data_IF_520071686893
#
_entry.id   IF_520071686893
#
_cell.length_a   1.000
_cell.length_b   1.000
_cell.length_c   1.000
_cell.angle_alpha   90.00
_cell.angle_beta   90.00
_cell.angle_gamma   90.00
#
_symmetry.space_group_name_H-M   'P 1'
#
loop_
_entity.id
_entity.type
_entity.pdbx_description
1 polymer ?
#
# COMPACT_ATOMS: atom_id res chain seq x y z
N UNK A 1 -11.27 -50.48 -18.07
CA UNK A 1 -11.57 -48.52 -17.33
C UNK A 1 -9.91 -47.90 -17.48
N UNK A 2 -10.03 -46.96 -18.31
CA UNK A 2 -9.32 -45.95 -18.16
C UNK A 2 -9.52 -45.15 -17.23
N UNK A 3 -8.96 -44.94 -15.97
CA UNK A 3 -9.35 -43.50 -15.12
C UNK A 3 -8.41 -42.29 -15.74
N UNK A 4 -9.28 -41.76 -16.41
CA UNK A 4 -7.99 -40.20 -16.73
C UNK A 4 -8.26 -39.32 -15.45
N UNK A 5 -6.94 -39.24 -15.61
CA UNK A 5 -6.78 -38.19 -14.79
C UNK A 5 -7.41 -36.71 -15.27
N UNK A 6 -7.83 -35.96 -14.93
CA UNK A 6 -8.09 -34.74 -15.03
C UNK A 6 -7.19 -33.36 -14.30
N UNK A 7 -6.24 -32.73 -15.73
CA UNK A 7 -5.60 -31.31 -14.99
C UNK A 7 -6.40 -30.35 -15.13
N UNK A 8 -7.23 -30.48 -13.67
CA UNK A 8 -7.83 -28.92 -13.60
C UNK A 8 -7.05 -27.78 -13.51
N UNK A 9 -7.12 -26.92 -14.59
CA UNK A 9 -6.48 -25.71 -14.30
C UNK A 9 -6.71 -25.31 -12.87
N UNK A 10 -6.04 -24.46 -12.38
CA UNK A 10 -6.45 -23.50 -10.83
C UNK A 10 -7.84 -22.77 -11.28
N UNK A 11 -8.77 -22.52 -10.65
CA UNK A 11 -9.89 -21.63 -10.93
C UNK A 11 -8.96 -20.61 -9.99
N UNK A 12 -8.68 -19.29 -10.15
CA UNK A 12 -8.21 -18.28 -9.21
C UNK A 12 -8.77 -18.79 -8.35
N UNK A 13 -8.40 -18.80 -7.33
CA UNK A 13 -8.97 -18.39 -5.45
C UNK A 13 -8.86 -16.66 -5.25
N UNK A 14 -10.06 -16.27 -5.09
CA UNK A 14 -10.14 -15.05 -5.07
C UNK A 14 -10.22 -15.18 -3.33
N UNK A 15 -8.65 -13.90 -3.44
CA UNK A 15 -8.47 -13.59 -2.02
C UNK A 15 -8.67 -11.84 -1.90
N UNK A 16 -9.64 -12.08 -0.78
CA UNK A 16 -10.45 -10.28 -0.28
C UNK A 16 -8.95 -10.34 0.31
N UNK A 17 -8.44 -9.37 0.79
CA UNK A 17 -7.48 -8.47 1.63
C UNK A 17 -8.32 -7.11 1.91
N UNK A 18 -8.62 -6.85 3.12
CA UNK A 18 -9.44 -6.18 3.83
C UNK A 18 -8.21 -5.26 4.78
N UNK A 19 -8.49 -4.05 4.33
CA UNK A 19 -7.66 -2.90 4.58
C UNK A 19 -8.43 -2.01 5.63
N UNK A 20 -7.28 -1.92 6.87
CA UNK A 20 -8.24 -0.66 7.99
C UNK A 20 -9.04 0.61 7.25
N UNK A 21 -8.00 1.27 5.98
CA UNK A 21 -8.60 2.56 5.19
C UNK A 21 -10.02 2.05 5.21
N UNK A 22 -10.57 0.94 5.08
CA UNK A 22 -12.36 0.73 4.65
C UNK A 22 -12.72 0.93 5.80
N UNK A 23 -12.40 0.34 6.72
CA UNK A 23 -13.16 0.34 8.30
C UNK A 23 -13.99 1.72 8.46
N UNK A 24 -15.45 1.58 8.58
CA UNK A 24 -16.47 2.88 9.05
C UNK A 24 -15.82 3.31 10.09
N UNK A 25 -15.71 4.87 9.96
CA UNK A 25 -15.35 5.89 11.38
C UNK A 25 -14.30 5.79 11.23
N UNK A 26 -13.30 5.30 10.32
CA UNK A 26 -11.41 5.70 10.75
C UNK A 26 -11.47 6.97 10.17
N UNK A 27 -10.27 7.48 10.54
CA UNK A 27 -9.87 8.98 10.03
C UNK A 27 -8.49 8.64 9.81
N UNK A 28 -8.28 9.21 8.53
CA UNK A 28 -6.38 9.62 8.08
C UNK A 28 -6.07 10.66 8.71
N UNK A 29 -4.94 10.88 9.16
CA UNK A 29 -4.03 11.84 9.53
C UNK A 29 -2.88 11.96 8.70
N UNK A 30 -2.72 12.53 7.81
CA UNK A 30 -1.37 13.58 7.11
C UNK A 30 -0.45 13.69 8.05
N UNK A 31 1.08 13.10 8.24
CA UNK A 31 2.30 13.05 9.25
C UNK A 31 2.90 13.79 8.04
N UNK A 32 3.59 13.62 6.99
CA UNK A 32 4.41 14.38 6.72
C UNK A 32 3.92 14.09 5.16
N UNK A 33 4.44 15.06 4.16
CA UNK A 33 4.64 15.03 2.43
C UNK A 33 5.97 15.75 2.26
N UNK A 34 6.98 15.10 1.42
CA UNK A 34 8.15 15.97 1.19
C UNK A 34 8.66 14.97 -0.11
N UNK A 35 9.51 15.94 -0.83
CA UNK A 35 10.41 14.79 -1.39
C UNK A 35 11.56 14.67 -0.98
N UNK A 36 11.83 13.25 -1.46
CA UNK A 36 12.96 12.71 -0.39
C UNK A 36 14.10 11.68 -1.75
N UNK A 37 15.59 11.86 -1.78
CA UNK A 37 15.99 10.27 -2.29
C UNK A 37 15.53 9.64 -1.73
N UNK A 38 15.31 8.58 -2.92
CA UNK A 38 14.98 7.24 -2.09
C UNK A 38 15.79 5.99 -1.89
N UNK A 39 15.52 5.37 -0.84
CA UNK A 39 16.59 4.27 -0.10
C UNK A 39 16.53 3.19 -1.25
N UNK A 40 17.45 2.29 -0.79
CA UNK A 40 17.56 0.94 -1.51
C UNK A 40 16.07 -0.08 -1.96
N UNK A 41 15.05 0.05 -0.85
CA UNK A 41 14.13 -0.55 -1.25
C UNK A 41 13.22 0.20 -2.16
N UNK A 42 13.07 1.32 -2.22
CA UNK A 42 12.49 2.15 -3.15
C UNK A 42 12.49 2.07 -4.28
N UNK A 43 14.03 2.58 -4.46
CA UNK A 43 14.49 2.00 -5.89
C UNK A 43 14.35 0.72 -6.19
N UNK A 44 14.66 -0.32 -5.83
CA UNK A 44 13.84 -1.50 -6.36
C UNK A 44 12.55 -1.58 -6.56
N UNK A 45 12.10 -1.04 -5.96
CA UNK A 45 10.29 -1.11 -5.89
C UNK A 45 9.73 -0.44 -7.11
N UNK A 46 10.33 0.88 -7.28
CA UNK A 46 10.17 1.97 -8.39
C UNK A 46 10.86 1.46 -9.87
N UNK A 47 12.22 0.93 -9.97
CA UNK A 47 12.63 0.88 -10.77
C UNK A 47 13.50 1.78 -11.20
N UNK A 48 14.05 2.80 -10.06
CA UNK A 48 14.52 4.00 -10.43
C UNK A 48 15.91 4.18 -9.95
N UNK A 49 16.65 5.03 -10.90
CA UNK A 49 17.81 5.35 -9.61
C UNK A 49 18.40 6.33 -8.97
N UNK A 50 19.04 6.06 -7.66
CA UNK A 50 19.41 6.37 -6.74
C UNK A 50 19.58 7.85 -6.57
N UNK A 51 19.58 9.02 -7.63
CA UNK A 51 19.36 10.23 -7.31
C UNK A 51 18.04 10.66 -8.17
N UNK A 52 16.78 9.99 -8.17
CA UNK A 52 15.48 10.25 -8.89
C UNK A 52 14.82 10.85 -7.79
N UNK A 53 14.49 11.60 -7.02
CA UNK A 53 13.62 12.05 -6.39
C UNK A 53 12.29 11.50 -6.59
N UNK A 54 11.72 11.40 -5.50
CA UNK A 54 10.29 10.60 -5.43
C UNK A 54 9.98 12.02 -4.16
N UNK A 55 8.56 11.70 -4.39
CA UNK A 55 7.34 12.41 -3.06
C UNK A 55 7.04 10.79 -2.55
N UNK A 56 7.21 11.30 -0.93
CA UNK A 56 6.88 10.39 0.10
C UNK A 56 6.03 11.13 0.69
N UNK A 57 4.94 10.60 1.17
CA UNK A 57 3.59 10.64 1.61
C UNK A 57 3.22 9.56 2.89
N UNK A 58 3.50 10.42 4.51
CA UNK A 58 3.23 9.34 5.28
C UNK A 58 1.74 9.81 6.00
N UNK A 59 1.20 8.69 6.42
CA UNK A 59 -0.58 8.40 6.75
C UNK A 59 -0.64 7.57 8.14
N UNK A 60 -1.32 8.38 8.86
CA UNK A 60 -1.91 7.30 9.65
C UNK A 60 -3.51 7.40 9.96
N UNK A 61 -3.79 6.30 9.88
CA UNK A 61 -4.99 5.48 10.35
C UNK A 61 -5.30 5.79 11.44
N UNK A 62 -6.76 6.38 12.51
CA UNK A 62 -7.23 6.21 13.21
C UNK A 62 -8.34 5.89 13.63
N UNK A 63 -8.71 5.06 14.34
CA UNK A 63 -9.94 4.63 14.72
C UNK A 63 -11.31 5.36 15.28
N UNK A 64 -12.47 5.38 15.69
CA UNK A 64 -12.94 6.30 16.34
C UNK A 64 -12.53 6.05 17.95
N UNK A 65 -12.13 5.14 18.57
CA UNK A 65 -11.46 5.35 19.80
C UNK A 65 -10.31 6.38 19.88
N UNK A 66 -9.85 6.80 18.97
CA UNK A 66 -8.58 7.44 18.44
C UNK A 66 -7.00 6.91 18.45
N UNK A 67 -7.10 5.34 19.09
CA UNK A 67 -5.79 4.60 18.57
C UNK A 67 -5.58 4.72 16.99
N UNK A 68 -4.02 4.48 16.99
CA UNK A 68 -3.55 4.69 15.64
C UNK A 68 -3.27 3.28 15.59
N UNK A 69 -4.08 2.41 13.83
CA UNK A 69 -4.44 1.06 13.79
C UNK A 69 -4.00 0.56 12.53
N UNK A 70 -2.98 2.09 11.48
CA UNK A 70 -2.05 1.58 10.84
C UNK A 70 -1.46 2.92 10.27
N UNK A 71 -0.26 2.63 9.72
CA UNK A 71 0.85 3.62 9.46
C UNK A 71 0.88 3.06 8.28
N UNK A 72 1.07 4.44 7.05
CA UNK A 72 1.62 4.32 5.69
C UNK A 72 2.50 4.86 5.35
N UNK A 73 3.41 4.61 4.65
CA UNK A 73 4.05 4.97 3.49
C UNK A 73 4.29 4.95 1.87
N UNK A 74 3.69 6.11 1.30
CA UNK A 74 3.52 5.87 -0.09
C UNK A 74 4.78 6.60 -0.82
N UNK A 75 5.26 6.14 -2.28
CA UNK A 75 6.28 6.57 -2.94
C UNK A 75 5.54 6.80 -4.24
N UNK A 76 5.95 8.04 -4.83
CA UNK A 76 5.27 8.12 -6.36
C UNK A 76 6.93 9.12 -7.00
N UNK A 77 6.95 8.64 -7.81
CA UNK A 77 8.20 9.18 -8.60
C UNK A 77 8.11 10.89 -9.02
N UNK A 78 9.07 11.94 -8.88
CA UNK A 78 8.78 12.76 -8.70
C UNK A 78 8.64 13.36 -10.46
N UNK A 79 7.82 13.81 -11.30
CA UNK A 79 8.17 14.28 -12.63
C UNK A 79 8.10 15.80 -12.71
N UNK A 80 9.17 16.19 -12.99
CA UNK A 80 9.43 17.84 -12.98
C UNK A 80 8.59 18.65 -13.58
N UNK A 81 8.02 17.38 -14.99
CA UNK A 81 7.17 17.69 -16.09
C UNK A 81 5.58 18.25 -15.74
N UNK A 82 5.12 18.28 -14.10
CA UNK A 82 4.06 18.18 -13.86
C UNK A 82 4.16 19.21 -12.33
N UNK A 83 4.03 20.87 -12.76
CA UNK A 83 3.88 21.64 -11.73
C UNK A 83 3.10 21.59 -10.87
N UNK A 84 1.87 20.77 -11.56
CA UNK A 84 0.43 20.77 -11.07
C UNK A 84 0.58 19.78 -9.62
N UNK A 85 1.03 19.08 -9.52
CA UNK A 85 1.27 18.01 -8.50
C UNK A 85 2.07 18.27 -7.32
N UNK A 86 2.81 19.49 -7.52
CA UNK A 86 3.07 20.73 -5.98
C UNK A 86 2.29 20.97 -5.58
N UNK A 87 1.31 21.53 -6.51
CA UNK A 87 0.53 22.92 -6.13
C UNK A 87 -1.10 21.77 -5.46
N UNK A 88 -1.25 20.04 -5.93
CA UNK A 88 -2.07 19.24 -5.66
C UNK A 88 -1.69 18.80 -4.66
N UNK A 89 -0.62 18.81 -4.19
CA UNK A 89 -0.42 17.53 -2.97
C UNK A 89 -0.41 19.27 -1.80
N UNK A 90 -0.28 20.18 -2.25
CA UNK A 90 -0.93 21.09 -0.85
C UNK A 90 -1.94 21.53 -0.83
N UNK A 91 -2.80 20.96 -1.19
CA UNK A 91 -4.48 21.04 -1.36
C UNK A 91 -5.24 19.91 -1.15
N UNK A 92 -4.25 18.24 -1.73
CA UNK A 92 -4.83 17.33 -1.58
C UNK A 92 -5.06 16.82 -0.01
N UNK A 93 -6.33 16.07 -0.32
CA UNK A 93 -6.97 15.08 0.71
C UNK A 93 -6.63 14.10 -0.23
N UNK A 94 -5.52 13.14 -0.04
CA UNK A 94 -5.16 12.26 -0.63
C UNK A 94 -5.77 10.90 -0.21
N UNK A 95 -6.26 10.03 -0.84
CA UNK A 95 -5.84 9.49 -1.99
C UNK A 95 -6.74 10.21 -3.25
N UNK A 96 -7.84 10.73 -3.17
CA UNK A 96 -8.93 11.08 -3.95
C UNK A 96 -8.09 11.66 -5.62
N UNK A 97 -7.56 12.44 -5.10
CA UNK A 97 -7.44 12.88 -6.02
C UNK A 97 -6.39 13.26 -7.03
N UNK A 98 -5.10 12.65 -6.54
CA UNK A 98 -4.28 12.06 -7.71
C UNK A 98 -4.67 10.51 -8.23
N UNK A 99 -5.44 9.96 -8.17
CA UNK A 99 -6.01 8.66 -8.61
C UNK A 99 -6.66 8.79 -9.67
N UNK A 100 -7.90 9.35 -9.90
CA UNK A 100 -8.37 9.99 -10.21
C UNK A 100 -8.15 10.81 -11.78
N UNK A 101 -7.08 10.74 -11.65
CA UNK A 101 -6.38 11.85 -13.08
C UNK A 101 -5.48 10.53 -13.55
N UNK A 102 -4.69 10.01 -12.71
CA UNK A 102 -4.54 8.41 -13.24
C UNK A 102 -5.57 7.30 -13.01
N UNK A 103 -6.02 7.62 -14.37
CA UNK A 103 -7.04 6.79 -15.31
C UNK A 103 -7.13 5.28 -14.49
N UNK A 104 -8.03 5.05 -13.46
CA UNK A 104 -7.96 4.38 -12.10
C UNK A 104 -8.17 2.77 -12.93
N UNK A 105 -8.57 2.74 -13.87
CA UNK A 105 -8.74 1.49 -14.71
C UNK A 105 -7.67 1.24 -15.31
N UNK A 106 -6.46 1.85 -15.23
CA UNK A 106 -5.48 1.54 -16.34
C UNK A 106 -4.47 1.07 -15.34
N UNK A 107 -4.65 1.15 -14.10
CA UNK A 107 -3.49 0.50 -13.02
C UNK A 107 -4.07 -0.52 -12.32
N UNK A 108 -2.67 -1.48 -12.67
CA UNK A 108 -2.50 -3.07 -11.75
C UNK A 108 -2.39 -3.10 -10.68
N UNK A 109 -3.03 -3.32 -9.37
CA UNK A 109 -1.89 -3.45 -7.72
C UNK A 109 -1.25 -4.75 -7.75
N UNK A 110 -0.26 -4.86 -7.87
CA UNK A 110 0.41 -6.18 -7.06
C UNK A 110 0.61 -5.99 -5.74
N UNK A 111 0.45 -6.36 -4.61
CA UNK A 111 0.50 -6.82 -3.90
C UNK A 111 1.15 -8.14 -3.04
N UNK A 112 2.18 -7.53 -2.09
CA UNK A 112 2.76 -8.43 -1.22
C UNK A 112 2.55 -8.42 0.07
N UNK A 113 2.28 -9.50 1.06
CA UNK A 113 2.00 -9.29 2.31
C UNK A 113 2.75 -10.15 3.55
N UNK A 114 3.62 -9.68 4.21
CA UNK A 114 4.23 -10.05 5.55
C UNK A 114 4.14 -10.06 6.69
N UNK A 115 4.88 -10.71 7.53
CA UNK A 115 4.95 -10.18 8.75
C UNK A 115 5.75 -9.56 9.20
N UNK A 116 6.20 -8.43 10.15
CA UNK A 116 7.43 -7.68 10.45
C UNK A 116 6.97 -7.44 11.97
N UNK A 117 8.25 -7.41 13.04
CA UNK A 117 8.40 -7.11 13.95
C UNK A 117 8.37 -5.65 14.14
N UNK A 118 7.88 -4.61 14.31
CA UNK A 118 7.53 -3.17 14.68
C UNK A 118 9.30 -2.83 15.61
N UNK A 119 9.73 -2.26 14.86
CA UNK A 119 11.02 -1.70 15.25
C UNK A 119 10.96 -0.30 15.75
N UNK A 120 11.91 0.45 16.76
CA UNK A 120 11.86 1.22 17.82
C UNK A 120 11.34 2.57 16.61
N UNK A 121 11.65 3.10 15.68
CA UNK A 121 10.40 4.26 15.00
C UNK A 121 9.43 3.85 14.75
N UNK A 122 9.12 2.54 14.11
CA UNK A 122 7.59 2.03 13.96
C UNK A 122 6.30 1.87 15.37
N UNK A 123 7.53 1.57 16.20
CA UNK A 123 6.86 1.64 17.88
C UNK A 123 6.00 2.87 18.17
N UNK A 124 7.26 3.79 18.20
CA UNK A 124 7.12 5.41 18.27
C UNK A 124 5.96 5.88 17.41
N UNK A 125 5.43 5.67 16.08
CA UNK A 125 5.00 6.33 15.51
C UNK A 125 3.41 5.57 15.62
N UNK A 126 3.62 4.24 15.66
CA UNK A 126 2.20 3.78 16.23
C UNK A 126 1.77 3.80 17.25
N UNK A 127 2.43 4.20 18.38
CA UNK A 127 2.15 3.93 19.60
C UNK A 127 1.86 2.31 20.24
N UNK A 128 2.98 1.71 19.60
CA UNK A 128 3.23 0.39 20.27
C UNK A 128 4.42 -0.05 20.99
N UNK A 129 4.43 -1.42 20.98
CA UNK A 129 5.34 -2.03 21.97
C UNK A 129 6.41 -2.40 20.33
N UNK A 130 7.97 -2.07 21.24
CA UNK A 130 8.91 -2.60 20.06
C UNK A 130 9.50 -4.26 20.26
N UNK A 131 8.91 -4.68 18.92
CA UNK A 131 8.94 -6.27 18.58
C UNK A 131 7.80 -6.66 18.52
N UNK A 132 6.42 -5.74 19.04
CA UNK A 132 5.16 -6.18 18.53
C UNK A 132 4.53 -6.17 16.78
N UNK A 133 4.55 -7.37 16.59
CA UNK A 133 3.62 -8.02 15.32
C UNK A 133 2.91 -6.89 14.55
N UNK A 134 2.97 -6.39 13.43
CA UNK A 134 2.65 -5.61 12.45
C UNK A 134 2.66 -6.58 11.01
N UNK A 135 1.18 -6.73 10.75
CA UNK A 135 0.71 -6.84 9.39
C UNK A 135 1.51 -5.55 7.93
N UNK A 136 2.60 -6.22 7.52
CA UNK A 136 3.02 -5.24 6.16
C UNK A 136 2.51 -5.99 5.10
N UNK A 137 1.90 -4.71 4.30
CA UNK A 137 1.29 -4.80 2.93
C UNK A 137 1.89 -3.87 1.68
N UNK A 138 2.62 -4.48 1.15
CA UNK A 138 3.41 -3.80 -0.03
C UNK A 138 2.79 -3.57 -1.31
N UNK A 139 2.28 -2.26 -1.40
CA UNK A 139 1.49 -2.48 -3.06
C UNK A 139 2.60 -1.75 -3.89
N UNK A 140 2.36 -2.21 -4.66
CA UNK A 140 3.13 -1.54 -6.62
C UNK A 140 1.78 -1.49 -7.48
N UNK A 141 1.90 -0.54 -7.46
CA UNK A 141 0.80 0.60 -8.81
C UNK A 141 1.66 0.29 -10.27
N UNK A 142 1.25 -0.06 -10.95
CA UNK A 142 1.59 -0.74 -12.03
C UNK A 142 0.51 -0.15 -13.37
N UNK A 143 1.20 0.50 -14.36
CA UNK A 143 0.42 1.20 -15.38
C UNK A 143 0.31 0.21 -16.45
N UNK A 144 -0.53 0.25 -17.71
CA UNK A 144 -0.65 -0.33 -18.50
C UNK A 144 0.73 -0.73 -19.44
N UNK A 145 1.61 -0.01 -19.63
CA UNK A 145 2.72 -0.56 -20.14
C UNK A 145 3.43 -1.16 -19.12
N UNK A 146 3.24 -1.42 -18.25
CA UNK A 146 4.20 -2.01 -17.15
C UNK A 146 4.96 -1.25 -16.68
N UNK A 147 5.14 0.09 -16.32
CA UNK A 147 5.83 1.17 -15.93
C UNK A 147 5.06 0.74 -13.90
N UNK A 148 6.12 1.54 -13.58
CA UNK A 148 5.25 1.33 -11.83
C UNK A 148 5.41 2.96 -11.74
N UNK A 149 4.17 3.18 -11.26
CA UNK A 149 3.66 4.18 -11.05
C UNK A 149 4.15 4.67 -9.41
N UNK A 150 3.77 3.86 -8.65
CA UNK A 150 3.92 4.06 -7.29
C UNK A 150 4.26 3.12 -6.69
N UNK A 151 4.54 3.17 -5.34
CA UNK A 151 4.97 2.10 -4.39
C UNK A 151 4.13 2.52 -2.94
N UNK A 152 3.35 1.48 -2.07
CA UNK A 152 3.14 1.96 -0.96
C UNK A 152 3.40 0.87 0.51
N UNK A 153 3.96 1.17 1.48
CA UNK A 153 3.91 0.29 2.69
C UNK A 153 2.67 0.68 3.85
N UNK A 154 1.81 -0.52 3.91
CA UNK A 154 1.24 -0.11 5.04
C UNK A 154 1.24 -1.43 6.34
N UNK A 155 1.55 -0.68 7.30
CA UNK A 155 1.69 -1.03 8.36
C UNK A 155 0.84 -1.18 9.46
N UNK A 156 0.09 -2.85 9.58
CA UNK A 156 -1.35 -2.77 9.98
C UNK A 156 -0.90 -3.33 11.71
N UNK A 157 -1.60 -2.91 12.67
CA UNK A 157 -1.70 -3.73 14.03
C UNK A 157 -2.66 -4.52 13.86
N UNK A 158 -2.66 -5.79 14.57
CA UNK A 158 -3.88 -6.80 14.81
C UNK A 158 -4.45 -5.95 16.09
N UNK A 159 -5.64 -6.28 15.97
CA UNK A 159 -6.77 -7.91 15.38
C UNK A 159 -7.13 -6.72 13.87
N UNK A 160 -6.36 -5.13 13.45
CA UNK A 160 -7.13 -4.36 12.33
C UNK A 160 -6.89 -5.27 11.10
N UNK A 161 -5.44 -5.66 10.78
CA UNK A 161 -4.95 -6.09 9.65
C UNK A 161 -5.94 -7.73 9.44
N UNK A 162 -6.95 -8.58 8.41
CA UNK A 162 -7.22 -9.60 8.23
C UNK A 162 -6.69 -10.04 6.78
N UNK A 163 -6.37 -11.02 6.35
CA UNK A 163 -6.37 -11.38 5.32
C UNK A 163 -7.58 -12.66 5.36
N UNK A 164 -8.15 -12.50 4.72
CA UNK A 164 -9.46 -13.44 4.36
C UNK A 164 -9.42 -14.17 3.06
N UNK A 165 -9.75 -15.10 2.96
CA UNK A 165 -9.18 -16.20 1.05
C UNK A 165 -10.34 -17.10 1.34
N UNK A 166 -11.35 -16.97 0.29
CA UNK A 166 -12.17 -18.68 0.02
C UNK A 166 -11.36 -19.07 -0.90
N UNK A 167 -10.79 -21.03 -1.08
CA UNK A 167 -10.45 -21.84 -1.88
C UNK A 167 -11.51 -22.62 -1.98
N UNK A 168 -11.96 -23.05 -3.03
CA UNK A 168 -12.75 -24.36 -3.51
C UNK A 168 -13.49 -23.85 -4.74
N UNK A 169 -14.34 -25.34 -4.97
CA UNK A 169 -15.24 -25.10 -6.21
C UNK A 169 -16.57 -24.14 -5.75
N UNK A 170 -16.71 -23.41 -6.69
CA UNK A 170 -18.18 -23.34 -6.76
C UNK A 170 -18.73 -24.20 -7.86
N UNK A 171 -20.01 -24.78 -7.65
CA UNK A 171 -20.67 -25.68 -7.92
C UNK A 171 -21.37 -24.66 -8.93
#
# INVERSE_FOLDING_TARGET
AKIGYFVCTPRHSDFTVNFTEYIEGCTTQYKNIHGILPDERVQKALDIQPNQVVIEFEQLTINPEGVIIAYSKKYLPYEKAHPSVEGELNYAVFPEITMPKLDTFSLYTSIRISAVAADDTLAEIMQCSTGEPLLLVERFFIQQDEQLAGYALFYVKQPYGQLNGMSGYRL
#
